data_IF_517765619250
#
_entry.id   IF_517765619250
#
_cell.length_a   1.000
_cell.length_b   1.000
_cell.length_c   1.000
_cell.angle_alpha   90.00
_cell.angle_beta   90.00
_cell.angle_gamma   90.00
#
_symmetry.space_group_name_H-M   'P 1'
#
loop_
_entity.id
_entity.type
_entity.pdbx_description
1 polymer ?
#
# COMPACT_ATOMS: atom_id res chain seq x y z
N UNK A 1 -12.63 -9.15 4.67
CA UNK A 1 -11.83 -9.87 3.75
C UNK A 1 -11.78 -9.70 1.90
N UNK A 2 -10.99 -10.27 1.43
CA UNK A 2 -10.94 -9.62 -0.13
C UNK A 2 -12.02 -9.53 -0.68
N UNK A 3 -12.95 -10.63 -0.59
CA UNK A 3 -14.32 -10.97 -1.27
C UNK A 3 -15.33 -9.73 -1.10
N UNK A 4 -15.25 -9.46 0.00
CA UNK A 4 -15.81 -8.15 0.55
C UNK A 4 -15.24 -6.44 -0.16
N UNK A 5 -13.96 -6.78 0.17
CA UNK A 5 -13.05 -5.51 -0.85
C UNK A 5 -13.65 -5.62 -2.52
N UNK A 6 -13.60 -6.79 -2.81
CA UNK A 6 -14.11 -6.81 -4.22
C UNK A 6 -15.34 -6.65 -4.54
N UNK A 7 -16.43 -6.57 -3.62
CA UNK A 7 -17.79 -6.30 -3.76
C UNK A 7 -18.00 -4.52 -3.54
N UNK A 8 -16.98 -4.29 -2.38
CA UNK A 8 -17.12 -2.51 -2.53
C UNK A 8 -16.51 -2.14 -4.43
N UNK A 9 -15.22 -2.54 -4.42
CA UNK A 9 -14.91 -2.05 -5.82
C UNK A 9 -15.96 -2.28 -7.00
N UNK A 10 -16.53 -3.46 -6.95
CA UNK A 10 -17.18 -3.84 -8.44
C UNK A 10 -18.26 -2.43 -8.16
N UNK A 11 -18.72 -2.41 -6.80
CA UNK A 11 -20.36 -1.61 -7.19
C UNK A 11 -19.68 -0.20 -7.34
N UNK A 12 -18.62 0.58 -7.51
CA UNK A 12 -18.02 1.53 -7.29
C UNK A 12 -17.91 1.50 -8.53
N UNK A 13 -17.61 1.03 -9.42
CA UNK A 13 -16.91 0.52 -10.66
C UNK A 13 -18.47 0.35 -11.97
N UNK A 14 -19.43 0.05 -11.23
CA UNK A 14 -20.64 -0.21 -11.87
C UNK A 14 -20.74 -1.39 -12.52
N UNK A 15 -19.66 -2.77 -11.95
CA UNK A 15 -19.75 -4.30 -12.34
C UNK A 15 -20.60 -4.87 -11.93
N UNK A 16 -21.58 -4.95 -10.90
CA UNK A 16 -22.22 -5.32 -10.09
C UNK A 16 -21.39 -6.03 -8.41
N UNK A 17 -21.83 -7.18 -7.82
CA UNK A 17 -21.72 -7.98 -6.62
C UNK A 17 -20.25 -8.95 -6.45
N UNK A 18 -19.78 -8.45 -8.13
CA UNK A 18 -18.57 -9.47 -8.35
C UNK A 18 -18.05 -9.33 -9.21
N UNK A 19 -16.29 -9.11 -9.01
CA UNK A 19 -14.93 -8.33 -9.57
C UNK A 19 -13.96 -9.44 -9.90
N UNK A 20 -13.78 -10.40 -10.69
CA UNK A 20 -12.18 -10.80 -11.05
C UNK A 20 -10.98 -10.02 -11.58
N UNK A 21 -10.32 -9.33 -10.99
CA UNK A 21 -9.90 -8.06 -11.14
C UNK A 21 -8.56 -9.20 -12.42
N UNK A 22 -8.48 -7.65 -13.61
CA UNK A 22 -7.53 -7.98 -14.42
C UNK A 22 -5.96 -8.56 -14.62
N UNK A 23 -5.68 -8.27 -13.58
CA UNK A 23 -4.21 -8.35 -13.02
C UNK A 23 -4.55 -7.90 -11.45
N UNK A 24 -3.35 -8.60 -10.66
CA UNK A 24 -2.81 -8.74 -9.12
C UNK A 24 -1.50 -7.82 -8.89
N UNK A 25 -1.04 -7.01 -7.99
CA UNK A 25 0.10 -6.58 -7.76
C UNK A 25 0.06 -6.77 -6.19
N UNK A 26 1.77 -7.45 -5.76
CA UNK A 26 1.60 -7.82 -4.31
C UNK A 26 3.25 -6.79 -4.01
N UNK A 27 2.51 -6.18 -2.39
CA UNK A 27 3.88 -5.24 -1.92
C UNK A 27 4.58 -6.53 -1.27
N UNK A 28 4.54 -7.40 -0.64
CA UNK A 28 4.96 -8.47 0.50
C UNK A 28 4.16 -9.61 1.25
N UNK A 29 4.76 -10.51 1.41
CA UNK A 29 4.32 -11.65 1.97
C UNK A 29 3.51 -11.84 3.37
N UNK A 30 3.82 -10.82 4.12
CA UNK A 30 2.86 -10.73 5.66
C UNK A 30 1.52 -11.35 5.50
N UNK A 31 1.15 -12.10 6.56
CA UNK A 31 -0.52 -12.86 6.75
C UNK A 31 -1.65 -11.94 5.75
N UNK A 32 -1.28 -10.64 6.81
CA UNK A 32 -2.78 -9.49 6.27
C UNK A 32 -2.45 -9.21 5.29
N UNK A 33 -1.17 -9.39 3.93
CA UNK A 33 -1.37 -8.56 2.78
C UNK A 33 -1.74 -9.70 1.68
N UNK A 34 -1.61 -11.14 2.03
CA UNK A 34 -1.35 -12.19 1.37
C UNK A 34 -3.20 -13.52 1.54
N UNK A 35 -3.45 -13.30 2.87
CA UNK A 35 -4.58 -14.53 3.31
C UNK A 35 -5.52 -14.74 2.48
N UNK A 36 -6.07 -13.24 1.63
CA UNK A 36 -6.93 -13.60 0.85
C UNK A 36 -6.82 -14.13 -0.99
N UNK A 37 -5.60 -14.30 -0.86
CA UNK A 37 -4.94 -14.18 -2.54
C UNK A 37 -5.70 -15.69 -2.60
N UNK A 38 -5.30 -16.69 -1.93
CA UNK A 38 -6.42 -18.41 -2.42
C UNK A 38 -7.75 -18.27 -2.76
N UNK A 39 -8.68 -17.19 -1.99
CA UNK A 39 -9.73 -17.12 -2.91
C UNK A 39 -10.08 -16.54 -4.31
N UNK A 40 -8.86 -16.15 -4.91
CA UNK A 40 -8.98 -15.75 -6.26
C UNK A 40 -9.04 -17.48 -7.23
N UNK A 41 -8.76 -18.69 -6.55
CA UNK A 41 -8.64 -20.32 -6.98
C UNK A 41 -9.93 -20.67 -7.51
N UNK A 42 -9.98 -21.85 -7.91
CA UNK A 42 -11.10 -22.97 -8.07
C UNK A 42 -12.05 -22.75 -7.33
N UNK A 43 -11.81 -22.69 -6.00
CA UNK A 43 -13.04 -23.54 -4.85
C UNK A 43 -13.93 -21.85 -4.32
N UNK A 44 -13.22 -20.47 -4.88
CA UNK A 44 -13.99 -19.37 -4.60
C UNK A 44 -14.42 -18.81 -6.18
N UNK A 45 -13.49 -18.10 -6.37
CA UNK A 45 -13.88 -16.88 -7.37
C UNK A 45 -13.62 -17.76 -9.42
N UNK A 46 -12.83 -18.70 -9.20
CA UNK A 46 -12.80 -19.80 -10.70
C UNK A 46 -11.18 -19.16 -11.21
N UNK A 47 -11.15 -18.40 -10.68
CA UNK A 47 -9.73 -17.51 -11.17
C UNK A 47 -9.00 -18.45 -11.77
N UNK A 48 -8.14 -18.18 -13.05
CA UNK A 48 -7.40 -19.20 -13.80
C UNK A 48 -6.18 -17.93 -14.50
N UNK A 49 -5.47 -17.92 -14.67
CA UNK A 49 -4.46 -17.26 -15.61
C UNK A 49 -3.99 -15.84 -14.76
N UNK A 50 -4.90 -14.91 -13.74
CA UNK A 50 -4.54 -13.76 -13.74
C UNK A 50 -3.57 -13.54 -13.84
N UNK A 51 -2.58 -12.09 -14.30
CA UNK A 51 -1.51 -11.72 -14.17
C UNK A 51 -1.47 -11.49 -12.74
N UNK A 52 -0.31 -12.11 -12.15
CA UNK A 52 0.14 -11.59 -10.82
C UNK A 52 1.55 -11.06 -11.02
N UNK A 53 1.80 -9.65 -10.76
CA UNK A 53 2.67 -8.57 -10.09
C UNK A 53 3.68 -8.79 -9.11
N UNK A 54 4.99 -9.17 -9.08
CA UNK A 54 5.24 -8.96 -7.61
C UNK A 54 7.10 -9.56 -7.70
N UNK A 55 7.51 -9.17 -6.45
CA UNK A 55 9.11 -9.41 -6.33
C UNK A 55 9.22 -10.98 -6.49
N UNK A 56 10.54 -11.51 -6.95
CA UNK A 56 11.30 -12.69 -6.78
C UNK A 56 10.80 -13.65 -5.69
N UNK A 57 10.94 -13.08 -4.64
CA UNK A 57 10.69 -13.83 -3.36
C UNK A 57 9.32 -13.44 -2.93
N UNK A 58 8.71 -13.12 -3.26
CA UNK A 58 7.14 -13.26 -2.88
C UNK A 58 6.42 -14.00 -3.26
N UNK A 59 7.04 -14.10 -5.27
CA UNK A 59 6.00 -15.24 -6.44
C UNK A 59 6.81 -16.50 -5.15
N UNK A 60 8.07 -16.75 -5.15
CA UNK A 60 8.54 -18.17 -4.53
C UNK A 60 7.72 -18.44 -2.94
N UNK A 61 7.31 -17.92 -2.15
CA UNK A 61 6.44 -17.70 -1.37
C UNK A 61 5.19 -18.66 -1.15
N UNK A 62 4.54 -17.42 -2.26
CA UNK A 62 3.66 -18.16 -2.88
C UNK A 62 3.26 -19.39 -3.71
N UNK A 63 4.33 -19.93 -3.91
CA UNK A 63 4.46 -21.06 -4.79
C UNK A 63 4.19 -22.15 -3.65
N UNK A 64 5.17 -21.86 -2.39
CA UNK A 64 5.79 -22.98 -1.34
C UNK A 64 3.98 -22.66 -0.47
N UNK A 65 3.39 -21.89 0.12
CA UNK A 65 2.31 -21.82 -0.03
C UNK A 65 1.26 -22.25 -0.75
N UNK A 66 1.42 -22.74 -1.77
CA UNK A 66 0.42 -23.11 -2.92
C UNK A 66 -0.37 -21.91 -3.26
N UNK A 67 -0.66 -20.82 -3.08
CA UNK A 67 -1.23 -19.42 -3.61
C UNK A 67 -1.21 -19.35 -4.69
N UNK A 68 -0.07 -19.96 -5.47
CA UNK A 68 -0.11 -19.27 -6.90
C UNK A 68 -0.92 -19.66 -7.94
N UNK A 69 -1.70 -20.53 -7.63
CA UNK A 69 -2.32 -21.95 -8.50
C UNK A 69 -3.48 -20.76 -9.31
N UNK A 70 -4.01 -19.96 -9.14
CA UNK A 70 -4.41 -19.05 -10.01
C UNK A 70 -3.92 -18.19 -10.67
N UNK A 71 -2.84 -18.04 -10.34
CA UNK A 71 -1.97 -16.72 -11.26
C UNK A 71 -1.42 -17.33 -12.36
N UNK A 72 -0.64 -16.46 -13.47
CA UNK A 72 0.32 -16.20 -14.68
C UNK A 72 1.19 -15.24 -13.46
N UNK A 73 2.66 -16.16 -12.92
CA UNK A 73 3.40 -14.74 -12.43
C UNK A 73 3.92 -14.47 -13.45
N UNK A 74 4.30 -12.82 -12.74
CA UNK A 74 5.43 -12.10 -13.72
C UNK A 74 6.25 -11.25 -12.75
N UNK A 75 7.40 -11.68 -12.45
CA UNK A 75 8.22 -10.99 -11.85
C UNK A 75 8.74 -9.25 -12.09
N UNK A 76 7.96 -8.85 -11.10
CA UNK A 76 8.24 -7.17 -11.15
C UNK A 76 9.62 -7.02 -10.47
N UNK A 77 10.68 -5.94 -11.21
CA UNK A 77 11.77 -5.40 -10.75
C UNK A 77 11.92 -4.44 -10.33
N UNK A 78 12.48 -3.73 -9.04
CA UNK A 78 12.19 -2.78 -8.91
C UNK A 78 12.70 -1.61 -9.61
N UNK A 79 12.04 -0.47 -9.63
CA UNK A 79 12.89 0.68 -10.47
C UNK A 79 12.14 0.39 -12.33
N UNK A 80 11.26 -0.72 -12.24
CA UNK A 80 11.34 -1.01 -13.65
C UNK A 80 9.28 -0.52 -13.72
N UNK A 81 9.41 0.46 -14.95
CA UNK A 81 8.16 0.87 -15.37
C UNK A 81 7.34 -0.13 -16.37
N UNK A 82 6.30 -0.55 -15.84
CA UNK A 82 5.30 -1.66 -16.93
C UNK A 82 3.84 -1.40 -16.50
N UNK A 83 3.40 -1.59 -18.23
CA UNK A 83 1.55 -1.68 -17.79
C UNK A 83 1.42 -2.98 -17.02
N UNK A 84 0.78 -3.34 -16.52
CA UNK A 84 -0.19 -4.54 -15.96
C UNK A 84 -0.87 -5.14 -16.83
N UNK A 85 -1.42 -4.55 -17.84
CA UNK A 85 -2.73 -5.56 -18.94
C UNK A 85 -2.62 -4.51 -20.08
N UNK A 86 -3.11 -4.58 -21.32
CA UNK A 86 -2.75 -4.24 -22.69
C UNK A 86 -3.82 -2.99 -22.39
N UNK A 87 -3.55 -1.74 -22.49
CA UNK A 87 -4.53 -1.05 -22.80
C UNK A 87 -5.13 -0.08 -21.21
N UNK A 88 -4.75 -0.57 -20.71
CA UNK A 88 -5.24 -0.39 -18.82
C UNK A 88 -4.90 1.16 -19.03
N UNK A 89 -4.26 1.97 -19.46
CA UNK A 89 -3.81 3.14 -19.69
C UNK A 89 -3.21 4.02 -18.32
N UNK A 90 -2.45 3.32 -17.51
CA UNK A 90 -1.82 3.20 -16.71
C UNK A 90 -0.53 2.59 -16.26
N UNK A 91 0.69 3.04 -15.71
CA UNK A 91 1.95 1.84 -14.97
C UNK A 91 1.86 1.87 -14.18
N UNK A 92 2.68 0.37 -13.46
CA UNK A 92 3.42 0.18 -12.06
C UNK A 92 4.58 0.49 -12.21
N UNK A 93 5.40 1.39 -11.10
CA UNK A 93 6.71 0.81 -10.70
C UNK A 93 7.22 0.13 -9.03
N UNK A 94 7.26 -0.79 -8.85
CA UNK A 94 7.77 -1.22 -7.79
C UNK A 94 9.14 -0.77 -6.82
N UNK A 95 8.69 0.11 -5.86
CA UNK A 95 9.90 0.45 -5.10
C UNK A 95 10.30 -0.10 -4.17
N UNK A 96 11.76 -0.82 -4.05
CA UNK A 96 12.26 -1.14 -2.67
C UNK A 96 12.03 -0.32 -1.47
N UNK A 97 11.65 -0.52 -0.46
CA UNK A 97 11.38 -0.34 1.12
C UNK A 97 11.44 -1.49 1.88
N UNK A 98 12.35 -0.91 3.10
CA UNK A 98 13.06 -1.69 4.11
C UNK A 98 11.46 -2.08 5.13
N UNK A 99 11.13 -3.62 4.88
CA UNK A 99 10.16 -3.79 5.86
C UNK A 99 10.07 -5.31 6.38
N UNK A 100 11.04 -5.73 7.48
CA UNK A 100 11.21 -7.18 8.41
C UNK A 100 11.22 -8.19 6.96
N UNK A 101 12.45 -8.53 6.05
CA UNK A 101 12.56 -9.30 5.59
C UNK A 101 12.35 -10.55 5.62
N UNK A 102 11.58 -11.32 6.87
CA UNK A 102 11.30 -12.33 7.11
C UNK A 102 11.01 -13.61 6.28
N UNK A 103 10.50 -13.14 5.48
CA UNK A 103 9.30 -13.87 4.78
C UNK A 103 9.52 -13.42 2.96
N UNK A 104 9.82 -11.87 2.40
CA UNK A 104 10.17 -11.60 1.07
C UNK A 104 10.47 -10.31 0.97
N UNK A 105 10.92 -9.97 0.48
CA UNK A 105 10.99 -8.51 0.43
C UNK A 105 9.61 -7.59 0.27
N UNK A 106 10.17 -6.28 0.78
CA UNK A 106 9.21 -5.19 0.07
C UNK A 106 9.15 -4.57 -0.77
N UNK A 107 7.69 -3.91 -1.27
CA UNK A 107 8.29 -2.75 -2.41
C UNK A 107 6.52 -1.89 -1.63
N UNK A 108 7.23 -0.85 -1.93
CA UNK A 108 5.61 0.05 -2.38
C UNK A 108 5.43 -0.13 -3.86
N UNK A 109 4.17 0.58 -4.19
CA UNK A 109 3.87 0.67 -5.48
C UNK A 109 3.46 2.24 -6.34
N UNK A 110 4.13 2.86 -6.93
CA UNK A 110 3.81 3.71 -7.78
C UNK A 110 2.87 3.32 -8.78
N UNK A 111 1.61 4.10 -8.95
CA UNK A 111 1.02 3.72 -10.20
C UNK A 111 1.24 5.28 -10.54
N UNK A 112 1.22 5.02 -12.13
CA UNK A 112 1.39 6.14 -12.81
C UNK A 112 0.53 6.37 -13.72
N UNK A 113 -0.58 7.63 -14.05
CA UNK A 113 -1.68 7.53 -14.57
C UNK A 113 -1.60 8.62 -15.62
N UNK A 114 -2.73 9.17 -16.39
CA UNK A 114 -2.41 9.81 -17.38
C UNK A 114 -2.19 11.50 -17.13
N UNK A 115 -2.81 11.61 -15.63
CA UNK A 115 -3.02 12.75 -15.36
C UNK A 115 -2.32 13.14 -13.99
N UNK A 116 -2.33 12.01 -13.19
CA UNK A 116 -0.99 11.74 -11.74
C UNK A 116 -0.93 10.54 -11.65
N UNK A 117 -0.35 10.57 -10.37
CA UNK A 117 0.64 9.72 -9.80
C UNK A 117 0.43 9.46 -8.61
N UNK A 118 -0.25 7.75 -8.35
CA UNK A 118 -0.28 7.80 -6.74
C UNK A 118 0.98 6.79 -6.50
N UNK A 119 1.33 6.75 -5.22
CA UNK A 119 2.43 5.85 -4.40
C UNK A 119 1.46 5.74 -3.64
N UNK A 120 1.68 4.02 -3.03
CA UNK A 120 0.81 2.92 -2.35
C UNK A 120 2.21 2.14 -1.69
N UNK A 121 2.15 2.79 -0.31
CA UNK A 121 3.19 2.48 0.63
C UNK A 121 2.39 1.88 1.77
N UNK A 122 1.92 0.44 2.37
CA UNK A 122 1.09 0.13 3.03
C UNK A 122 2.05 -0.05 4.30
N UNK A 123 3.10 -0.72 3.88
CA UNK A 123 4.10 -1.11 5.35
C UNK A 123 5.23 -0.79 4.68
N UNK A 124 6.30 0.19 5.53
CA UNK A 124 7.94 0.12 5.77
C UNK A 124 7.99 0.48 7.41
N UNK A 125 9.52 -0.02 7.74
CA UNK A 125 9.96 0.22 8.77
C UNK A 125 10.23 1.32 9.45
N UNK A 126 10.52 2.28 8.89
CA UNK A 126 11.07 3.61 9.03
C UNK A 126 11.32 4.24 8.35
N UNK A 127 11.55 5.82 8.11
CA UNK A 127 11.65 6.70 7.17
C UNK A 127 13.43 7.22 7.09
N UNK A 128 13.67 6.86 8.14
CA UNK A 128 15.36 7.01 8.04
C UNK A 128 16.00 5.78 7.45
N UNK A 129 15.58 4.96 7.39
CA UNK A 129 16.13 3.40 6.51
C UNK A 129 15.20 3.59 4.85
N UNK A 130 13.87 4.22 4.67
CA UNK A 130 13.51 4.14 3.43
C UNK A 130 14.13 5.42 3.11
N UNK A 131 14.07 6.25 3.03
CA UNK A 131 15.52 7.64 2.85
C UNK A 131 16.34 7.36 2.08
N UNK A 132 16.93 6.71 3.13
CA UNK A 132 18.32 6.75 2.81
C UNK A 132 18.57 5.40 1.23
N UNK A 133 17.61 4.34 1.50
CA UNK A 133 17.60 3.30 0.52
C UNK A 133 17.13 4.10 -0.51
N UNK A 134 16.38 4.85 -0.83
CA UNK A 134 16.13 5.80 -2.09
C UNK A 134 16.76 7.04 -2.46
N UNK A 135 17.65 7.22 -1.69
CA UNK A 135 18.58 7.99 -1.98
C UNK A 135 18.42 9.20 -1.03
N UNK A 136 17.52 9.77 -0.69
CA UNK A 136 16.43 10.98 -0.43
C UNK A 136 16.87 11.60 0.98
N UNK A 137 16.77 12.51 1.04
CA UNK A 137 17.12 13.56 2.05
C UNK A 137 15.88 13.91 2.83
N UNK A 138 14.83 13.53 2.20
CA UNK A 138 13.29 13.99 3.19
C UNK A 138 11.85 13.24 2.35
N UNK A 139 10.96 13.07 3.30
CA UNK A 139 9.91 12.39 2.61
C UNK A 139 9.09 13.43 1.25
N UNK A 140 9.34 14.65 1.46
CA UNK A 140 9.00 15.82 0.35
C UNK A 140 9.95 15.46 -1.13
N UNK A 141 11.36 15.32 -0.71
CA UNK A 141 12.22 15.08 -1.74
C UNK A 141 11.80 14.01 -2.60
N UNK A 142 11.73 13.21 -1.89
CA UNK A 142 11.22 11.50 -2.07
C UNK A 142 10.23 11.84 -3.18
N UNK A 143 9.38 12.41 -2.56
CA UNK A 143 7.81 12.13 -3.63
C UNK A 143 7.31 13.36 -4.52
N UNK A 144 8.32 14.30 -4.19
CA UNK A 144 8.83 15.31 -5.42
C UNK A 144 9.62 14.90 -6.56
N UNK A 145 10.73 13.87 -6.40
CA UNK A 145 11.68 13.75 -7.14
C UNK A 145 10.69 12.29 -8.07
N UNK A 146 10.19 11.38 -7.54
CA UNK A 146 9.13 10.59 -8.27
C UNK A 146 7.72 11.07 -8.99
N UNK A 147 7.76 12.65 -8.80
CA UNK A 147 6.50 13.00 -9.31
C UNK A 147 5.31 12.48 -8.51
N UNK A 148 5.18 12.24 -7.55
CA UNK A 148 3.89 11.84 -6.93
C UNK A 148 2.74 13.01 -6.34
N UNK A 149 1.81 12.62 -7.02
CA UNK A 149 0.49 13.94 -6.63
C UNK A 149 -0.49 13.27 -5.68
N UNK A 150 -0.65 11.94 -5.05
CA UNK A 150 -1.07 11.15 -3.92
C UNK A 150 0.11 10.08 -3.22
N UNK A 151 -0.09 9.85 -2.13
CA UNK A 151 0.80 9.14 -1.32
C UNK A 151 -0.42 8.53 -0.45
N UNK A 152 -0.22 7.21 -0.30
CA UNK A 152 -1.21 6.21 0.42
C UNK A 152 0.53 5.49 1.02
N UNK A 153 0.43 6.13 2.72
CA UNK A 153 1.41 5.64 3.37
C UNK A 153 1.21 4.92 4.46
N UNK A 154 1.96 4.62 5.29
CA UNK A 154 1.95 3.36 6.32
C UNK A 154 1.26 4.93 7.97
N UNK A 155 -0.04 4.41 8.31
CA UNK A 155 -0.70 4.56 9.19
C UNK A 155 -0.66 3.91 10.34
N UNK A 156 -0.21 2.48 10.44
CA UNK A 156 -1.00 1.52 11.20
C UNK A 156 -0.76 1.77 12.36
N UNK A 157 0.17 2.63 13.35
CA UNK A 157 0.00 3.30 14.51
C UNK A 157 -0.10 4.73 14.81
N UNK A 158 -0.65 5.37 15.89
CA UNK A 158 -0.91 6.76 16.13
C UNK A 158 0.88 7.11 16.38
N UNK A 159 1.16 6.39 17.58
CA UNK A 159 2.46 6.92 18.46
C UNK A 159 2.94 5.34 19.24
N UNK A 160 4.28 5.30 19.84
CA UNK A 160 5.30 4.45 20.24
C UNK A 160 3.91 3.73 21.35
N UNK A 161 3.19 4.09 22.17
CA UNK A 161 3.02 3.90 23.12
C UNK A 161 1.43 3.07 23.28
N UNK A 162 1.14 2.69 21.70
CA UNK A 162 -0.48 2.67 21.34
C UNK A 162 -0.35 0.74 21.95
N UNK A 163 -0.06 0.17 21.84
CA UNK A 163 -0.09 -1.43 22.28
C UNK A 163 0.05 -1.83 23.64
N UNK A 164 0.07 -0.70 24.62
CA UNK A 164 -0.51 -0.78 25.83
C UNK A 164 1.62 -1.28 26.60
N UNK A 165 2.29 -0.93 26.32
CA UNK A 165 3.68 -1.86 26.92
C UNK A 165 4.01 -3.30 25.79
N UNK A 166 3.93 -3.45 24.89
CA UNK A 166 4.07 -4.07 24.01
C UNK A 166 5.35 -3.84 23.41
N UNK A 167 6.34 -4.48 22.96
CA UNK A 167 7.61 -3.85 22.53
C UNK A 167 7.09 -4.10 21.29
N UNK A 168 7.06 -2.73 20.71
CA UNK A 168 6.87 -2.26 18.82
C UNK A 168 7.72 -2.31 18.11
N UNK A 169 9.22 -2.79 18.68
CA UNK A 169 10.36 -2.81 17.78
C UNK A 169 10.55 -4.07 16.93
N UNK A 170 9.15 -4.64 17.92
CA UNK A 170 8.77 -6.25 16.93
C UNK A 170 7.87 -5.98 15.30
N UNK A 171 7.71 -5.16 15.58
CA UNK A 171 6.52 -4.78 14.69
C UNK A 171 6.65 -3.32 13.91
N UNK A 172 8.03 -2.91 13.66
CA UNK A 172 8.31 -1.89 13.11
C UNK A 172 7.40 -1.24 11.98
N UNK A 173 7.14 -0.29 12.00
CA UNK A 173 5.98 0.65 11.57
C UNK A 173 6.39 2.42 11.69
N UNK A 174 6.64 3.46 11.17
CA UNK A 174 6.56 4.48 11.44
C UNK A 174 5.02 4.89 11.99
N UNK A 175 5.27 5.85 13.26
CA UNK A 175 4.03 5.76 13.52
C UNK A 175 3.48 7.53 12.70
N UNK A 176 2.05 7.60 12.87
CA UNK A 176 1.56 9.13 12.35
C UNK A 176 2.27 9.85 12.93
N UNK A 177 2.73 9.96 14.09
CA UNK A 177 2.92 11.51 15.05
C UNK A 177 4.44 11.36 14.13
N UNK A 178 5.34 10.13 14.29
CA UNK A 178 6.41 10.70 13.37
C UNK A 178 6.80 11.00 12.01
N UNK A 179 5.53 10.51 11.00
CA UNK A 179 5.41 10.93 9.96
C UNK A 179 4.91 12.24 9.87
N UNK A 180 4.07 13.22 10.38
CA UNK A 180 3.29 14.30 10.71
C UNK A 180 4.61 15.22 11.39
N UNK A 181 5.63 14.77 12.47
CA UNK A 181 6.80 15.76 12.57
C UNK A 181 7.92 15.71 11.19
N UNK A 182 8.26 14.99 10.47
CA UNK A 182 8.94 14.65 9.70
C UNK A 182 8.29 15.80 8.25
N UNK A 183 6.82 15.52 8.28
CA UNK A 183 6.01 16.61 7.06
C UNK A 183 5.59 17.85 7.50
N UNK A 184 5.73 17.99 8.97
CA UNK A 184 5.43 18.93 9.08
C UNK A 184 3.63 19.57 8.42
N UNK A 185 3.41 20.92 8.55
CA UNK A 185 2.16 21.25 7.95
C UNK A 185 2.29 20.99 6.48
N UNK A 186 1.00 20.79 5.91
CA UNK A 186 1.13 21.23 3.89
C UNK A 186 1.19 22.32 3.56
N UNK A 187 2.14 22.32 3.01
CA UNK A 187 2.48 22.96 1.77
C UNK A 187 2.35 23.26 0.15
N UNK A 188 1.88 24.31 -0.38
CA UNK A 188 1.47 24.35 -1.49
C UNK A 188 2.86 23.76 -2.26
N UNK A 189 1.99 22.58 -3.45
CA UNK A 189 2.89 21.77 -3.95
C UNK A 189 3.26 20.34 -3.43
N UNK A 190 2.96 20.69 -2.55
CA UNK A 190 3.22 18.81 -1.52
C UNK A 190 2.03 18.24 -2.60
N UNK A 191 2.35 16.61 -2.51
CA UNK A 191 1.06 15.48 -2.75
C UNK A 191 0.10 15.43 -1.83
N UNK A 192 -1.06 15.15 -1.97
CA UNK A 192 -2.04 14.80 -1.16
C UNK A 192 -1.39 13.31 -0.40
N UNK A 193 -1.56 13.50 1.03
CA UNK A 193 -0.51 12.55 1.85
C UNK A 193 -2.18 11.85 2.49
N UNK A 194 -2.03 10.64 2.67
CA UNK A 194 -3.15 9.97 2.98
C UNK A 194 -2.78 8.67 3.88
N UNK A 195 -2.85 8.87 4.75
CA UNK A 195 -2.82 7.91 6.37
C UNK A 195 -3.38 6.22 5.57
N UNK A 196 -2.84 4.85 5.16
CA UNK A 196 -3.84 4.01 5.43
C UNK A 196 -3.02 2.86 6.37
N UNK A 197 -3.57 1.41 6.60
CA UNK A 197 -3.21 0.77 7.19
C UNK A 197 -3.39 0.32 8.59
N UNK A 198 -4.40 1.07 9.20
CA UNK A 198 -4.16 1.70 10.11
C UNK A 198 -4.94 0.07 10.94
N UNK A 199 -3.85 0.15 12.26
CA UNK A 199 -4.53 -0.86 13.35
C UNK A 199 -5.95 -0.29 14.13
N UNK A 200 -6.43 -1.60 14.30
CA UNK A 200 -7.86 -1.39 15.17
C UNK A 200 -7.73 -0.29 16.25
N UNK A 201 -6.67 -0.29 16.62
CA UNK A 201 -6.13 0.19 18.13
C UNK A 201 -6.08 1.80 18.10
N UNK A 202 -5.73 2.07 16.71
CA UNK A 202 -5.25 3.69 16.36
C UNK A 202 -5.87 4.52 16.72
N UNK A 203 -6.52 5.58 17.18
CA UNK A 203 -7.33 6.19 17.54
C UNK A 203 -7.84 7.39 16.36
N UNK A 204 -7.06 7.63 15.52
CA UNK A 204 -7.01 8.09 13.92
C UNK A 204 -8.24 7.52 13.31
N UNK A 205 -8.70 6.32 13.55
CA UNK A 205 -10.19 5.94 13.37
C UNK A 205 -11.53 6.19 13.60
N UNK A 206 -11.20 6.79 14.80
CA UNK A 206 -12.55 8.05 15.26
C UNK A 206 -12.24 9.27 14.48
N UNK A 207 -13.06 9.55 13.43
CA UNK A 207 -12.69 11.16 13.07
C UNK A 207 -13.50 11.72 14.05
N UNK A 208 -14.06 11.71 14.99
CA UNK A 208 -14.07 12.61 16.18
C UNK A 208 -12.80 12.66 17.44
N UNK A 209 -11.91 11.84 16.89
CA UNK A 209 -10.45 12.47 17.99
C UNK A 209 -10.09 13.15 18.09
N UNK A 210 -9.38 13.64 18.92
CA UNK A 210 -8.03 14.67 18.32
C UNK A 210 -7.05 14.78 17.71
N UNK A 211 -6.70 13.19 17.61
CA UNK A 211 -5.86 12.79 16.39
C UNK A 211 -6.32 12.57 14.72
N UNK A 212 -7.54 12.35 14.70
CA UNK A 212 -7.94 12.67 13.54
C UNK A 212 -7.93 14.28 13.19
N UNK A 213 -8.55 15.51 14.35
CA UNK A 213 -8.43 16.47 14.25
C UNK A 213 -7.39 17.08 13.71
N UNK A 214 -6.39 16.77 14.40
CA UNK A 214 -4.68 16.98 14.85
C UNK A 214 -3.96 17.26 13.43
N UNK A 215 -4.38 15.93 12.53
CA UNK A 215 -3.92 15.38 10.71
C UNK A 215 -4.68 16.21 10.45
N UNK A 216 -5.86 16.40 10.48
CA UNK A 216 -6.53 17.00 9.71
C UNK A 216 -6.11 18.77 9.83
N UNK A 217 -5.61 19.23 10.50
CA UNK A 217 -5.26 20.75 10.54
C UNK A 217 -4.05 20.76 10.39
N UNK A 218 -3.14 19.81 9.74
CA UNK A 218 -2.26 19.78 8.99
C UNK A 218 -2.11 19.94 7.95
N UNK A 219 -3.50 19.24 7.42
CA UNK A 219 -4.01 19.48 5.80
C UNK A 219 -3.53 17.88 5.45
N UNK A 220 -3.43 16.93 6.32
CA UNK A 220 -3.21 15.64 6.19
C UNK A 220 -4.61 14.78 5.81
N UNK A 221 -5.04 13.80 5.33
CA UNK A 221 -6.09 12.91 5.34
C UNK A 221 -5.41 11.48 6.00
N UNK A 222 -6.63 10.26 6.66
CA UNK A 222 -6.93 9.24 6.66
C UNK A 222 -7.81 8.87 5.96
N UNK A 223 -7.40 7.72 4.68
CA UNK A 223 -7.98 7.04 4.00
C UNK A 223 -9.10 6.33 4.50
N UNK A 224 -10.41 6.76 3.81
CA UNK A 224 -11.31 6.26 3.72
C UNK A 224 -11.73 5.13 2.98
N UNK A 225 -12.57 4.08 3.45
CA UNK A 225 -12.78 2.67 2.41
C UNK A 225 -14.36 3.36 1.33
N UNK A 226 -13.56 2.55 0.13
CA UNK A 226 -14.63 3.35 -0.80
C UNK A 226 -14.19 4.53 -1.52
N UNK A 227 -13.27 5.25 -0.95
CA UNK A 227 -12.87 6.64 -1.65
C UNK A 227 -12.24 6.51 -3.11
N UNK A 228 -12.10 7.03 -3.84
CA UNK A 228 -11.83 6.94 -5.34
C UNK A 228 -10.52 8.20 -5.78
N UNK A 229 -9.65 7.91 -6.18
CA UNK A 229 -8.77 8.74 -6.49
C UNK A 229 -8.54 8.79 -8.43
N UNK A 230 -8.76 9.73 -8.77
CA UNK A 230 -8.52 9.69 -10.51
C UNK A 230 -6.88 10.17 -10.36
N UNK A 231 -6.34 9.21 -11.74
CA UNK A 231 -4.72 9.20 -11.75
C UNK A 231 -4.68 9.59 -13.42
#
# INVERSE_FOLDING_TARGET
>A
GLAHQLSIAAKSLGKGDSLVPDSVSLTHCHLGHVDGVGQFGKEAMGGSGIPLFASSSVIQVLEERRLATPFQNNVAHSGNVFSPTVGCGFELEFVRVPHRDEYSDTHAIRVIGPNHSLLFLPDHDDWGQTLRLVGEQSIRDWFISMGIDFAMIDGTFWSDGELGGRDMTRVPHPTISESMELLGERREGDPEIIFIHLNHTNPALDGDSSQARYLSSLGWKIGEQGSTILL
#
